data_IF_110302167939
#
_entry.id   IF_110302167939
#
_cell.length_a   1.000
_cell.length_b   1.000
_cell.length_c   1.000
_cell.angle_alpha   90.00
_cell.angle_beta   90.00
_cell.angle_gamma   90.00
#
_symmetry.space_group_name_H-M   'P 1'
#
loop_
_entity.id
_entity.type
_entity.pdbx_description
1 polymer ?
#
# COMPACT_ATOMS: atom_id res chain seq x y z
N UNK A 1 63.05 -50.83 -40.36
CA UNK A 1 63.78 -49.80 -40.51
C UNK A 1 63.51 -48.72 -39.95
N UNK A 2 64.80 -48.61 -38.42
CA UNK A 2 64.92 -47.53 -37.95
C UNK A 2 63.74 -46.71 -37.19
N UNK A 3 63.42 -46.93 -36.10
CA UNK A 3 64.19 -46.83 -34.86
C UNK A 3 64.92 -45.36 -34.65
N UNK A 4 63.73 -44.32 -33.76
CA UNK A 4 64.30 -43.49 -32.52
C UNK A 4 63.47 -43.55 -31.65
N UNK A 5 64.31 -44.10 -30.33
CA UNK A 5 64.07 -43.25 -28.88
C UNK A 5 64.37 -41.99 -28.60
N UNK A 6 63.44 -41.08 -27.95
CA UNK A 6 63.48 -40.10 -27.39
C UNK A 6 63.13 -40.39 -25.84
N UNK A 7 64.48 -40.53 -24.85
CA UNK A 7 64.06 -40.10 -23.46
C UNK A 7 63.18 -38.94 -23.27
N UNK A 8 62.37 -39.05 -22.26
CA UNK A 8 61.87 -37.38 -21.16
C UNK A 8 62.60 -37.76 -19.93
N UNK A 9 62.76 -36.39 -19.38
CA UNK A 9 63.53 -36.47 -18.27
C UNK A 9 62.22 -35.86 -17.35
N UNK A 10 61.82 -36.79 -16.21
CA UNK A 10 61.03 -35.97 -15.36
C UNK A 10 62.01 -34.80 -14.38
N UNK A 11 61.19 -33.59 -14.12
CA UNK A 11 61.61 -33.13 -13.40
C UNK A 11 60.20 -33.45 -12.34
N UNK A 12 60.82 -33.48 -11.32
CA UNK A 12 60.22 -33.23 -10.00
C UNK A 12 59.82 -31.96 -9.61
N UNK A 13 59.09 -31.32 -9.78
CA UNK A 13 58.51 -29.83 -8.89
C UNK A 13 57.63 -30.00 -7.56
N UNK A 14 58.64 -29.70 -6.58
CA UNK A 14 58.63 -29.57 -5.07
C UNK A 14 57.49 -28.08 -5.17
N UNK A 15 55.65 -28.37 -5.03
CA UNK A 15 55.14 -27.26 -5.11
C UNK A 15 54.48 -27.39 -3.61
N UNK A 16 55.45 -26.22 -2.67
CA UNK A 16 54.82 -25.98 -1.27
C UNK A 16 53.59 -25.95 -1.37
N UNK A 17 53.29 -26.59 -0.34
CA UNK A 17 51.48 -26.22 0.67
C UNK A 17 51.54 -25.04 1.39
N UNK A 18 51.17 -23.73 0.40
CA UNK A 18 50.97 -22.54 0.85
C UNK A 18 49.30 -22.65 0.44
N UNK A 19 48.53 -22.40 1.45
CA UNK A 19 46.88 -22.91 1.60
C UNK A 19 46.40 -21.32 0.85
N UNK A 20 45.84 -21.23 -0.41
CA UNK A 20 45.26 -19.88 -0.76
C UNK A 20 43.75 -20.33 -0.65
N UNK A 21 43.31 -20.06 0.66
CA UNK A 21 41.98 -19.89 0.66
C UNK A 21 41.48 -18.84 0.08
N UNK A 22 40.54 -19.27 -1.08
CA UNK A 22 40.14 -18.26 -2.11
C UNK A 22 38.67 -18.20 -1.27
N UNK A 23 38.21 -16.80 -0.43
CA UNK A 23 37.03 -16.27 -0.85
C UNK A 23 36.68 -15.68 -1.71
N UNK A 24 35.86 -16.85 -2.33
CA UNK A 24 34.70 -16.22 -3.06
C UNK A 24 34.32 -14.89 -2.66
N UNK A 25 34.83 -13.58 -3.57
CA UNK A 25 33.83 -12.54 -3.33
C UNK A 25 32.50 -13.37 -3.81
N UNK A 26 31.65 -13.33 -2.61
CA UNK A 26 30.09 -13.58 -2.83
C UNK A 26 29.66 -12.06 -3.87
N UNK A 27 29.53 -12.35 -5.02
CA UNK A 27 28.94 -11.64 -6.19
C UNK A 27 27.54 -11.05 -6.00
N UNK A 28 27.70 -9.75 -5.32
CA UNK A 28 26.33 -8.87 -4.60
C UNK A 28 25.66 -8.97 -5.86
N UNK A 29 24.73 -9.76 -5.40
CA UNK A 29 23.27 -9.88 -6.87
C UNK A 29 22.91 -8.59 -6.92
N UNK A 30 22.39 -7.55 -7.51
CA UNK A 30 21.85 -6.24 -8.09
C UNK A 30 20.92 -6.55 -6.71
N UNK A 31 20.41 -5.61 -5.96
CA UNK A 31 19.44 -5.42 -5.53
C UNK A 31 18.20 -4.98 -6.68
N UNK A 32 17.20 -5.77 -6.07
CA UNK A 32 15.91 -5.93 -7.00
C UNK A 32 14.65 -5.09 -6.07
N UNK A 33 14.21 -3.99 -6.64
CA UNK A 33 13.33 -3.08 -6.54
C UNK A 33 11.97 -3.68 -6.99
N UNK A 34 10.53 -3.56 -6.35
CA UNK A 34 9.56 -3.65 -6.92
C UNK A 34 8.76 -2.33 -5.99
N UNK A 35 7.65 -1.67 -6.87
CA UNK A 35 6.32 -1.08 -6.56
C UNK A 35 5.36 -2.52 -5.83
N UNK A 36 4.93 -2.50 -4.95
CA UNK A 36 3.96 -3.22 -4.29
C UNK A 36 2.63 -2.27 -3.91
N UNK A 37 1.49 -2.22 -5.15
CA UNK A 37 -0.15 -2.08 -4.59
C UNK A 37 -0.57 -2.65 -3.52
N UNK A 38 -1.09 -1.87 -2.77
CA UNK A 38 -1.86 -2.69 -1.35
C UNK A 38 -3.55 -2.25 -1.38
N UNK A 39 -4.44 -2.65 -1.44
CA UNK A 39 -5.93 -2.29 -1.85
C UNK A 39 -6.57 -2.16 -0.76
N UNK A 40 -8.12 -1.37 -0.81
CA UNK A 40 -8.58 -0.88 0.26
C UNK A 40 -9.33 -1.66 1.62
N UNK A 41 -9.94 -1.08 2.25
CA UNK A 41 -11.22 -1.94 3.01
C UNK A 41 -12.12 -2.23 1.89
N UNK A 42 -12.61 -3.62 2.37
CA UNK A 42 -13.92 -4.61 1.79
C UNK A 42 -13.35 -4.66 0.28
N UNK A 43 -11.54 -4.48 0.17
CA UNK A 43 -11.73 -5.00 -1.65
C UNK A 43 -11.28 -6.28 -1.81
N UNK A 44 -11.78 -7.12 -3.20
CA UNK A 44 -11.19 -8.15 -3.06
C UNK A 44 -10.16 -8.39 -4.10
N UNK A 45 -9.05 -8.34 -4.36
CA UNK A 45 -7.76 -8.23 -5.24
C UNK A 45 -6.71 -9.55 -5.37
N UNK A 46 -6.84 -9.72 -6.98
CA UNK A 46 -6.14 -11.00 -6.83
C UNK A 46 -4.49 -10.73 -6.86
N UNK A 47 -3.31 -11.36 -6.59
CA UNK A 47 -2.00 -11.49 -7.29
C UNK A 47 -1.74 -11.25 -8.35
N UNK A 48 -1.25 -9.89 -8.10
CA UNK A 48 -0.68 -10.09 -10.29
C UNK A 48 0.75 -9.57 -10.18
N UNK A 49 1.29 -10.26 -11.11
CA UNK A 49 3.36 -9.61 -10.92
C UNK A 49 3.15 -8.87 -12.51
N UNK A 50 4.23 -8.84 -12.64
CA UNK A 50 4.74 -7.69 -14.04
C UNK A 50 4.43 -8.33 -14.97
N UNK A 51 4.58 -9.78 -15.14
CA UNK A 51 4.46 -10.74 -16.41
C UNK A 51 3.04 -11.28 -16.14
N UNK A 52 2.34 -11.32 -14.88
CA UNK A 52 1.32 -12.31 -14.75
C UNK A 52 -0.16 -11.44 -14.30
N UNK A 53 -0.54 -11.33 -14.83
CA UNK A 53 -2.11 -10.68 -14.82
C UNK A 53 -3.30 -11.79 -14.72
N UNK A 54 -4.33 -11.53 -14.02
CA UNK A 54 -5.47 -12.67 -14.13
C UNK A 54 -6.30 -12.73 -15.86
N UNK A 55 -7.02 -13.37 -16.18
CA UNK A 55 -7.49 -13.48 -17.60
C UNK A 55 -8.04 -12.32 -17.79
N UNK A 56 -8.58 -11.18 -17.55
CA UNK A 56 -9.18 -10.20 -17.10
C UNK A 56 -7.56 -8.82 -17.09
N UNK A 57 -6.75 -9.45 -16.76
CA UNK A 57 -5.96 -8.14 -16.46
C UNK A 57 -5.97 -7.34 -15.17
N UNK A 58 -7.21 -7.62 -14.12
CA UNK A 58 -7.30 -6.42 -13.31
C UNK A 58 -6.71 -6.94 -12.05
N UNK A 59 -6.96 -6.08 -11.59
CA UNK A 59 -6.06 -5.34 -9.95
C UNK A 59 -7.15 -5.01 -9.06
N UNK A 60 -7.18 -5.32 -7.77
CA UNK A 60 -8.22 -4.77 -6.99
C UNK A 60 -9.98 -4.65 -7.17
N UNK A 61 -10.24 -5.60 -8.11
CA UNK A 61 -11.02 -5.36 -8.49
C UNK A 61 -11.51 -4.22 -9.66
N UNK A 62 -10.57 -3.67 -10.45
CA UNK A 62 -10.53 -2.53 -11.35
C UNK A 62 -10.23 -1.15 -10.63
N UNK A 63 -10.78 -1.48 -9.11
CA UNK A 63 -10.00 0.06 -8.24
C UNK A 63 -8.46 0.46 -8.31
N UNK A 64 -7.10 -0.49 -9.02
CA UNK A 64 -6.30 -0.03 -8.83
C UNK A 64 -5.37 -0.64 -9.99
N UNK A 65 -6.20 -0.81 -10.86
CA UNK A 65 -6.31 -1.27 -12.70
C UNK A 65 -5.50 -0.33 -13.44
N UNK A 66 -5.67 0.97 -13.37
CA UNK A 66 -5.37 2.16 -13.66
C UNK A 66 -3.78 2.07 -13.26
N UNK A 67 -4.04 2.60 -12.41
CA UNK A 67 -2.53 2.23 -11.05
C UNK A 67 -1.24 1.44 -11.45
N UNK A 68 -1.85 0.74 -11.57
CA UNK A 68 -0.80 -1.05 -12.05
C UNK A 68 -0.53 -0.86 -13.48
N UNK A 69 -1.40 -0.30 -14.19
CA UNK A 69 -0.87 -0.41 -16.45
C UNK A 69 0.01 1.03 -15.69
N UNK A 70 -0.29 1.82 -15.48
CA UNK A 70 1.04 3.20 -15.26
C UNK A 70 1.73 3.27 -15.48
N UNK A 71 2.11 2.29 -13.97
CA UNK A 71 3.65 2.13 -13.23
C UNK A 71 4.16 1.05 -13.80
N UNK A 72 3.34 -0.21 -14.84
CA UNK A 72 4.14 -0.65 -15.54
C UNK A 72 4.23 -0.38 -16.80
N UNK A 73 3.61 0.33 -17.39
CA UNK A 73 4.10 1.59 -18.32
C UNK A 73 5.57 2.59 -18.22
N UNK A 74 5.76 2.58 -17.07
CA UNK A 74 6.94 3.73 -16.68
C UNK A 74 8.05 2.37 -16.27
N UNK A 75 8.02 0.89 -16.35
CA UNK A 75 9.12 0.28 -16.47
C UNK A 75 9.25 -0.22 -15.33
N UNK A 76 8.48 0.03 -14.19
CA UNK A 76 8.52 -0.75 -12.85
C UNK A 76 8.19 -2.43 -12.47
N UNK A 77 8.70 -2.89 -11.96
CA UNK A 77 8.26 -4.17 -12.00
C UNK A 77 7.03 -4.10 -10.87
N UNK A 78 6.10 -4.02 -11.12
CA UNK A 78 4.62 -3.82 -10.14
C UNK A 78 4.07 -5.06 -9.79
N UNK A 79 3.79 -5.93 -8.08
CA UNK A 79 2.69 -6.30 -7.77
C UNK A 79 1.49 -6.27 -7.27
N UNK A 80 0.65 -6.81 -7.26
CA UNK A 80 -0.41 -6.25 -6.88
C UNK A 80 -0.28 -7.07 -5.05
N UNK A 81 -0.12 -6.77 -4.21
CA UNK A 81 -1.04 -7.80 -3.02
C UNK A 81 -2.70 -8.32 -2.80
N UNK A 82 -2.56 -10.23 -2.67
CA UNK A 82 -3.80 -10.27 -2.71
C UNK A 82 -4.66 -9.66 -1.58
N UNK A 83 -5.84 -9.51 -1.34
CA UNK A 83 -6.41 -8.77 -0.72
C UNK A 83 -8.04 -9.16 -0.66
N UNK A 84 -8.78 -9.89 0.29
CA UNK A 84 -9.98 -10.88 0.35
C UNK A 84 -10.80 -9.66 1.42
N UNK A 85 -12.07 -9.85 0.99
CA UNK A 85 -13.32 -9.49 2.03
C UNK A 85 -13.52 -10.47 2.74
N UNK A 86 -12.75 -10.56 4.15
CA UNK A 86 -12.87 -11.34 5.00
C UNK A 86 -11.46 -12.48 5.18
N UNK A 87 -11.41 -13.50 5.64
CA UNK A 87 -10.42 -14.63 5.57
C UNK A 87 -10.83 -15.48 4.21
N UNK A 88 -9.23 -16.21 3.82
CA UNK A 88 -9.60 -16.81 2.31
C UNK A 88 -8.06 -16.66 1.20
N UNK A 89 -8.38 -17.42 0.34
CA UNK A 89 -7.50 -16.94 -0.74
C UNK A 89 -8.26 -16.67 -1.54
N UNK A 90 -7.93 -15.67 -2.28
CA UNK A 90 -8.45 -15.17 -4.00
C UNK A 90 -8.73 -15.92 -4.89
N UNK A 91 -9.71 -16.94 -4.86
CA UNK A 91 -9.77 -17.70 -5.91
C UNK A 91 -10.81 -17.75 -7.13
N UNK A 92 -11.73 -16.59 -6.39
CA UNK A 92 -12.93 -16.31 -7.79
C UNK A 92 -12.95 -14.71 -7.04
N UNK A 93 -13.79 -14.20 -8.19
CA UNK A 93 -14.21 -12.57 -7.29
C UNK A 93 -15.51 -12.34 -7.48
N UNK A 94 -16.31 -11.84 -6.53
CA UNK A 94 -17.39 -11.05 -5.88
C UNK A 94 -17.56 -9.94 -5.89
N UNK A 95 -18.18 -9.15 -6.61
CA UNK A 95 -17.88 -7.53 -6.62
C UNK A 95 -17.97 -6.87 -7.91
N UNK A 96 -17.26 -6.11 -7.88
CA UNK A 96 -16.60 -4.92 -8.95
C UNK A 96 -15.76 -5.26 -9.85
N UNK A 97 -16.30 -6.16 -10.73
CA UNK A 97 -15.65 -6.15 -11.87
C UNK A 97 -15.05 -7.91 -11.92
N UNK A 98 -15.59 -9.20 -12.54
CA UNK A 98 -14.00 -10.11 -13.25
C UNK A 98 -12.87 -9.87 -13.20
N UNK A 99 -11.69 -10.35 -12.38
CA UNK A 99 -10.46 -11.04 -13.02
C UNK A 99 -10.45 -12.04 -13.67
N UNK A 100 -11.47 -12.90 -13.11
CA UNK A 100 -11.34 -14.34 -14.17
C UNK A 100 -10.09 -15.11 -13.72
N UNK A 101 -9.71 -16.09 -14.56
CA UNK A 101 -8.32 -16.85 -13.49
C UNK A 101 -7.28 -16.22 -13.71
N UNK A 102 -7.07 -17.03 -12.23
CA UNK A 102 -5.43 -16.15 -11.92
C UNK A 102 -4.16 -17.05 -11.92
N UNK A 103 -3.28 -16.95 -12.55
CA UNK A 103 -2.32 -18.43 -12.44
C UNK A 103 -2.09 -18.51 -11.07
N UNK A 104 -1.66 -17.73 -10.57
CA UNK A 104 -1.05 -17.88 -9.02
C UNK A 104 -2.16 -17.50 -8.09
N UNK A 105 -2.60 -18.13 -7.29
CA UNK A 105 -3.25 -18.21 -5.81
C UNK A 105 -2.38 -18.14 -4.63
N UNK A 106 -2.58 -17.27 -3.69
CA UNK A 106 -1.57 -17.28 -2.33
C UNK A 106 -2.38 -17.65 -1.59
N UNK A 107 -1.62 -18.44 -0.30
CA UNK A 107 -2.46 -18.68 0.76
C UNK A 107 -2.83 -17.92 1.68
N UNK A 108 -3.96 -17.92 2.45
CA UNK A 108 -4.63 -17.24 3.33
C UNK A 108 -3.78 -16.42 3.90
N UNK A 109 -2.86 -17.09 4.89
CA UNK A 109 -1.58 -16.02 5.84
C UNK A 109 -0.99 -15.09 5.12
N UNK A 110 -0.97 -14.92 3.60
CA UNK A 110 -0.28 -14.05 3.05
C UNK A 110 -1.01 -13.36 1.92
N UNK A 111 -2.71 -13.50 2.28
CA UNK A 111 -3.44 -12.50 1.88
C UNK A 111 -4.56 -11.58 2.54
N UNK A 112 -4.10 -10.06 2.46
CA UNK A 112 -4.97 -9.45 2.82
C UNK A 112 -6.15 -9.69 3.72
N UNK A 113 -6.65 -9.52 4.97
CA UNK A 113 -8.21 -9.64 4.87
C UNK A 113 -8.72 -8.14 5.16
N UNK A 114 -9.40 -7.57 3.84
CA UNK A 114 -9.42 -6.43 4.15
C UNK A 114 -10.83 -5.88 4.81
N UNK A 115 -11.43 -6.71 5.69
CA UNK A 115 -12.32 -6.76 6.86
C UNK A 115 -11.60 -6.66 7.87
N UNK A 116 -10.79 -7.20 8.19
CA UNK A 116 -10.06 -7.87 9.53
C UNK A 116 -9.12 -6.74 10.21
N UNK A 117 -8.56 -6.72 11.45
CA UNK A 117 -8.11 -5.87 12.12
C UNK A 117 -7.01 -5.39 10.81
N UNK A 118 -6.49 -3.73 11.30
CA UNK A 118 -5.00 -3.34 10.48
C UNK A 118 -3.98 -4.05 10.91
N UNK A 119 -3.58 -4.50 12.01
CA UNK A 119 -2.75 -5.14 12.31
C UNK A 119 -2.29 -7.01 11.89
N UNK A 120 -3.65 -7.32 12.22
CA UNK A 120 -3.63 -8.84 11.02
C UNK A 120 -3.45 -8.67 9.72
N UNK A 121 -4.37 -7.67 9.62
CA UNK A 121 -3.81 -7.31 7.41
C UNK A 121 -2.20 -6.99 7.63
N UNK A 122 -1.55 -5.97 8.34
CA UNK A 122 0.12 -5.89 7.96
C UNK A 122 0.44 -6.88 8.54
N UNK A 123 0.03 -8.02 8.87
CA UNK A 123 0.75 -9.45 9.30
C UNK A 123 0.77 -9.82 8.02
N UNK A 124 -0.31 -10.62 7.44
CA UNK A 124 -0.61 -10.98 6.13
C UNK A 124 0.32 -10.14 4.98
N UNK A 125 0.55 -9.49 5.02
CA UNK A 125 1.41 -8.07 3.94
C UNK A 125 2.68 -8.09 3.99
N UNK A 126 3.02 -8.78 5.41
CA UNK A 126 4.78 -8.38 5.86
C UNK A 126 5.07 -10.23 5.72
N UNK A 127 4.24 -11.42 5.89
CA UNK A 127 4.74 -12.23 5.17
C UNK A 127 4.46 -12.64 3.48
N UNK A 128 3.72 -12.04 2.77
CA UNK A 128 3.07 -11.82 1.49
C UNK A 128 5.00 -10.96 0.95
N UNK A 129 5.43 -10.21 1.42
CA UNK A 129 6.53 -9.24 0.90
C UNK A 129 7.80 -10.26 1.69
N UNK A 130 8.07 -11.08 2.84
CA UNK A 130 8.83 -11.88 2.77
C UNK A 130 8.95 -13.03 1.63
N UNK A 131 7.69 -13.58 1.54
CA UNK A 131 7.47 -14.26 -0.15
C UNK A 131 7.88 -13.69 -1.04
N UNK A 132 7.78 -12.78 -1.52
CA UNK A 132 7.92 -11.97 -2.90
C UNK A 132 9.39 -11.83 -3.03
N UNK A 133 10.64 -11.61 -1.55
CA UNK A 133 11.69 -11.63 -1.73
C UNK A 133 12.85 -13.18 -1.77
N UNK A 134 11.49 -14.44 -0.97
CA UNK A 134 12.19 -15.72 -1.53
C UNK A 134 11.94 -16.27 -2.69
N UNK A 135 10.83 -15.53 -2.90
CA UNK A 135 10.19 -16.39 -4.54
C UNK A 135 10.77 -15.69 -5.69
N UNK A 136 10.77 -14.21 -5.51
CA UNK A 136 10.23 -13.15 -6.90
C UNK A 136 12.17 -12.61 -6.69
N UNK A 137 12.95 -12.62 -5.27
CA UNK A 137 13.93 -12.13 -5.01
C UNK A 137 14.29 -10.70 -5.00
N UNK A 138 13.05 -9.99 -4.51
CA UNK A 138 12.20 -8.56 -4.70
C UNK A 138 13.19 -8.27 -3.05
N UNK A 139 14.12 -7.44 -2.97
CA UNK A 139 15.04 -7.19 -1.96
C UNK A 139 14.19 -6.10 -1.57
N UNK A 140 14.19 -4.42 -2.01
CA UNK A 140 13.91 -3.37 -2.19
C UNK A 140 12.12 -3.23 -2.46
N UNK A 141 10.99 -2.52 -1.72
CA UNK A 141 10.14 -2.07 -1.96
C UNK A 141 9.26 -0.38 -1.78
N UNK A 142 8.75 -0.13 -2.95
CA UNK A 142 7.70 1.09 -3.13
C UNK A 142 6.14 0.68 -2.55
N UNK A 143 5.51 0.99 -1.45
CA UNK A 143 4.18 1.09 -1.28
C UNK A 143 3.41 1.77 -1.86
N UNK A 144 2.05 1.34 -2.74
CA UNK A 144 1.54 2.72 -3.42
C UNK A 144 -0.27 1.90 -2.11
N UNK A 145 -0.47 2.59 -1.51
CA UNK A 145 -1.53 2.12 -0.44
C UNK A 145 -2.72 2.93 -0.49
N UNK A 146 -3.66 2.36 -1.29
CA UNK A 146 -5.12 2.95 -1.25
C UNK A 146 -5.99 2.35 -0.63
N UNK A 147 -7.01 3.87 0.30
CA UNK A 147 -7.68 3.71 0.94
C UNK A 147 -6.83 3.35 2.49
N UNK A 148 -7.89 2.64 2.98
CA UNK A 148 -7.15 1.45 4.18
C UNK A 148 -5.78 0.74 3.83
N UNK A 149 -5.71 0.37 2.22
CA UNK A 149 -4.34 -0.26 2.22
C UNK A 149 -2.79 0.40 3.03
N UNK A 150 -3.13 1.89 2.34
CA UNK A 150 -1.95 2.90 3.48
C UNK A 150 -1.64 1.92 5.22
N UNK A 151 -2.79 2.14 5.67
CA UNK A 151 -2.71 1.37 7.17
C UNK A 151 -2.31 0.27 6.79
N UNK A 152 -2.57 -0.81 6.22
CA UNK A 152 -2.03 -2.31 6.07
C UNK A 152 -0.90 -2.07 5.96
N UNK A 153 -0.34 -1.43 4.96
CA UNK A 153 0.99 -1.05 4.52
C UNK A 153 2.22 -0.37 5.67
N UNK A 154 1.52 0.87 6.87
CA UNK A 154 2.31 1.06 7.84
C UNK A 154 2.19 -0.03 9.00
N UNK A 155 1.00 -1.00 9.23
CA UNK A 155 1.40 -2.05 9.88
C UNK A 155 2.25 -3.08 9.14
N UNK A 156 2.17 -3.42 8.35
CA UNK A 156 3.63 -4.41 7.55
C UNK A 156 4.91 -3.85 8.14
N UNK A 157 5.31 -2.51 7.91
CA UNK A 157 6.63 -2.09 7.95
C UNK A 157 6.63 -2.20 9.02
N UNK A 158 5.72 -1.62 10.28
CA UNK A 158 6.20 -2.24 11.71
C UNK A 158 6.67 -3.91 11.92
N UNK A 159 5.80 -4.41 10.88
CA UNK A 159 6.37 -5.82 11.48
C UNK A 159 7.31 -6.23 10.64
N UNK A 160 7.54 -5.56 9.66
CA UNK A 160 8.96 -6.17 8.30
C UNK A 160 10.08 -5.60 9.67
N UNK A 161 9.97 -4.25 10.35
CA UNK A 161 11.21 -3.40 10.85
C UNK A 161 11.17 -4.53 12.49
N UNK A 162 10.40 -5.37 13.31
CA UNK A 162 10.30 -6.08 14.48
C UNK A 162 10.63 -7.05 14.04
N UNK A 163 11.10 -7.77 12.89
CA UNK A 163 11.23 -9.15 12.59
C UNK A 163 12.85 -9.29 11.87
N UNK A 164 13.40 -7.94 11.94
CA UNK A 164 14.39 -7.75 11.13
C UNK A 164 14.35 -8.02 9.48
N UNK A 165 13.50 -8.08 8.94
CA UNK A 165 13.18 -8.63 7.62
C UNK A 165 14.20 -7.93 7.26
N UNK A 166 14.44 -9.23 5.83
CA UNK A 166 15.58 -8.90 4.59
C UNK A 166 15.22 -7.86 3.61
N UNK A 167 13.44 -7.65 3.57
CA UNK A 167 12.90 -6.73 2.34
C UNK A 167 12.91 -5.09 3.38
N UNK A 168 13.72 -4.18 2.40
CA UNK A 168 13.42 -3.20 2.55
C UNK A 168 12.25 -2.20 2.45
N UNK A 169 12.07 -1.51 2.87
CA UNK A 169 10.86 -0.41 2.32
C UNK A 169 11.70 0.93 2.06
N UNK A 170 11.56 1.24 0.75
CA UNK A 170 12.03 2.84 0.52
C UNK A 170 11.12 3.56 0.66
N UNK A 171 9.95 3.55 0.07
CA UNK A 171 9.06 4.59 0.63
C UNK A 171 7.42 4.20 0.66
N UNK A 172 6.86 5.09 1.00
CA UNK A 172 5.15 5.18 1.09
C UNK A 172 4.50 5.87 0.49
N UNK A 173 3.68 5.91 -0.76
CA UNK A 173 2.43 6.51 -0.88
C UNK A 173 0.98 6.19 -0.60
N UNK A 174 0.58 6.99 0.30
CA UNK A 174 -0.87 6.52 0.35
C UNK A 174 -1.78 7.72 -0.54
N UNK A 175 -3.32 7.19 -0.88
CA UNK A 175 -3.90 7.60 -1.93
C UNK A 175 -5.79 7.23 -1.28
N UNK A 176 -5.64 8.64 -0.81
CA UNK A 176 -7.35 8.72 -0.04
C UNK A 176 -7.40 7.61 1.24
N UNK A 177 -5.74 7.47 2.04
CA UNK A 177 -5.75 6.82 3.06
C UNK A 177 -6.21 7.40 4.61
N UNK A 178 -7.15 6.47 5.46
CA UNK A 178 -7.92 7.39 6.37
C UNK A 178 -6.99 7.59 7.42
N UNK A 179 -5.86 8.35 7.38
CA UNK A 179 -4.97 8.10 8.43
C UNK A 179 -5.62 8.52 9.82
N UNK A 180 -6.48 9.50 10.02
CA UNK A 180 -7.28 9.70 11.15
C UNK A 180 -8.37 9.29 11.30
N UNK A 181 -8.58 8.66 10.62
CA UNK A 181 -10.36 7.27 10.74
C UNK A 181 -11.09 7.96 9.06
N UNK A 182 -12.31 7.57 9.13
CA UNK A 182 -12.72 7.79 8.10
C UNK A 182 -14.18 8.42 8.92
N UNK A 183 -15.30 9.25 8.21
CA UNK A 183 -15.89 9.92 8.99
C UNK A 183 -17.36 9.19 8.69
N UNK A 184 -17.38 7.79 7.88
CA UNK A 184 -18.14 6.78 7.94
C UNK A 184 -18.36 6.43 9.29
N UNK A 185 -17.18 5.50 9.57
CA UNK A 185 -16.84 4.78 10.79
C UNK A 185 -16.79 5.61 12.04
N UNK A 186 -16.74 6.96 11.99
CA UNK A 186 -17.04 7.82 13.01
C UNK A 186 -18.14 7.91 13.25
N UNK A 187 -19.04 7.99 12.27
CA UNK A 187 -20.27 7.98 12.41
C UNK A 187 -21.00 6.78 12.73
N UNK A 188 -20.29 5.30 12.52
CA UNK A 188 -21.03 4.09 12.40
C UNK A 188 -20.76 3.65 13.96
N UNK A 189 -19.60 4.59 14.50
CA UNK A 189 -19.55 4.87 15.87
C UNK A 189 -20.10 5.50 16.90
N UNK A 190 -20.85 6.31 16.36
CA UNK A 190 -21.34 7.11 17.46
C UNK A 190 -20.46 8.34 17.90
N UNK A 191 -19.03 8.40 17.04
CA UNK A 191 -18.33 10.12 17.28
C UNK A 191 -18.84 11.46 16.60
N UNK A 192 -19.67 11.05 15.34
CA UNK A 192 -20.35 12.17 14.65
C UNK A 192 -21.59 12.30 14.37
N UNK A 193 -22.89 12.84 14.74
CA UNK A 193 -24.33 12.60 14.24
C UNK A 193 -24.06 13.03 12.44
N UNK A 194 -25.28 12.59 11.81
CA UNK A 194 -25.99 12.42 11.10
C UNK A 194 -25.99 14.21 10.20
N UNK A 195 -25.98 14.66 10.72
CA UNK A 195 -26.32 16.37 10.73
C UNK A 195 -25.17 17.03 10.12
N UNK A 196 -23.62 16.00 10.21
CA UNK A 196 -22.61 17.04 10.14
C UNK A 196 -22.52 16.65 8.17
N UNK A 197 -23.43 16.05 7.67
CA UNK A 197 -23.66 15.40 6.27
C UNK A 197 -24.67 17.32 5.64
N UNK A 198 -24.82 18.02 6.91
CA UNK A 198 -25.67 19.44 6.20
C UNK A 198 -26.61 18.63 5.52
N UNK A 199 -27.39 17.84 5.49
CA UNK A 199 -28.62 17.69 4.25
C UNK A 199 -28.14 17.03 2.81
N UNK A 200 -26.40 16.53 2.59
CA UNK A 200 -26.09 16.07 1.50
C UNK A 200 -26.23 14.59 1.85
N UNK A 201 -27.34 13.98 0.62
CA UNK A 201 -28.11 13.27 0.53
C UNK A 201 -26.75 12.03 0.21
N UNK A 202 -25.87 12.11 -0.52
CA UNK A 202 -24.49 11.18 -0.82
C UNK A 202 -23.82 10.45 0.54
N UNK A 203 -23.45 11.92 1.40
CA UNK A 203 -22.58 11.52 2.89
C UNK A 203 -23.66 10.94 3.69
N UNK A 204 -25.13 11.14 3.60
CA UNK A 204 -26.25 10.50 4.91
C UNK A 204 -26.44 8.85 4.14
N UNK A 205 -26.56 8.67 2.85
CA UNK A 205 -26.37 7.83 2.75
C UNK A 205 -25.27 6.85 2.84
N UNK A 206 -24.01 7.32 2.93
CA UNK A 206 -22.63 6.62 2.84
C UNK A 206 -22.44 6.51 4.20
N UNK A 207 -22.71 7.84 5.48
CA UNK A 207 -22.89 7.28 6.37
C UNK A 207 -23.78 6.07 7.48
N UNK A 208 -24.71 6.03 7.18
CA UNK A 208 -25.75 4.79 7.47
C UNK A 208 -25.75 3.70 6.69
N UNK A 209 -25.29 3.55 4.85
CA UNK A 209 -24.76 2.27 4.85
C UNK A 209 -22.83 1.15 5.59
N UNK A 210 -22.19 2.71 5.52
CA UNK A 210 -21.54 2.25 6.42
C UNK A 210 -21.55 1.48 8.31
N UNK A 211 -22.82 2.59 8.68
CA UNK A 211 -23.02 1.86 10.12
C UNK A 211 -24.28 0.45 9.98
N UNK A 212 -24.30 0.23 8.70
CA UNK A 212 -25.41 -0.92 8.78
C UNK A 212 -24.36 -2.25 8.76
N UNK A 213 -23.27 -2.16 7.91
CA UNK A 213 -21.95 -2.90 7.33
C UNK A 213 -21.10 -2.83 8.75
N UNK A 214 -20.81 -2.28 9.82
CA UNK A 214 -20.23 -2.11 10.74
C UNK A 214 -21.14 -3.02 11.98
N UNK A 215 -22.30 -2.69 11.98
CA UNK A 215 -22.86 -3.80 12.50
C UNK A 215 -23.31 -5.03 12.58
N UNK A 216 -23.33 -5.18 10.93
CA UNK A 216 -23.36 -6.75 10.41
C UNK A 216 -21.71 -7.26 10.61
N UNK A 217 -21.06 -6.85 10.84
CA UNK A 217 -19.54 -7.94 10.95
C UNK A 217 -18.76 -7.94 12.09
N UNK A 218 -19.42 -7.17 13.50
CA UNK A 218 -19.38 -6.87 14.92
C UNK A 218 -18.06 -6.56 15.22
N UNK A 219 -17.04 -6.79 14.15
CA UNK A 219 -15.61 -6.70 14.70
C UNK A 219 -14.72 -6.25 13.11
N UNK A 220 -13.40 -6.12 13.39
CA UNK A 220 -12.59 -5.47 12.21
C UNK A 220 -11.95 -4.02 11.67
N UNK A 221 -11.89 -3.47 10.79
CA UNK A 221 -11.34 -2.45 10.16
C UNK A 221 -12.82 -1.66 10.37
N UNK A 222 -13.80 -1.68 10.21
CA UNK A 222 -14.86 -1.00 9.99
C UNK A 222 -14.87 -0.09 11.58
N UNK A 223 -14.21 -0.93 12.99
CA UNK A 223 -14.28 -0.61 14.13
C UNK A 223 -13.18 -0.09 14.56
N UNK A 224 -11.48 -0.16 13.12
CA UNK A 224 -10.79 0.02 14.27
C UNK A 224 -10.24 1.46 13.08
N UNK A 225 -10.95 1.87 11.92
CA UNK A 225 -11.19 2.65 11.42
C UNK A 225 -11.55 4.67 11.63
N UNK A 226 -11.87 4.37 13.00
CA UNK A 226 -12.42 6.04 13.57
C UNK A 226 -11.89 6.85 14.22
N UNK A 227 -11.52 8.52 14.65
CA UNK A 227 -10.68 8.68 14.96
C UNK A 227 -10.27 8.28 16.87
N UNK A 228 -11.39 7.52 17.36
CA UNK A 228 -11.10 7.21 18.84
C UNK A 228 -10.10 6.19 18.65
N UNK A 229 -10.31 5.31 17.76
CA UNK A 229 -9.03 3.97 17.73
C UNK A 229 -7.92 4.60 17.26
N UNK A 230 -7.80 5.31 16.49
CA UNK A 230 -6.78 5.79 15.74
C UNK A 230 -5.72 6.86 16.22
N UNK A 231 -6.61 7.88 16.59
CA UNK A 231 -6.18 9.05 17.02
C UNK A 231 -6.13 9.10 18.95
N UNK A 232 -6.51 8.61 19.22
CA UNK A 232 -7.18 8.74 20.64
C UNK A 232 -5.99 8.22 21.69
N UNK A 233 -5.92 9.03 23.19
CA UNK A 233 -5.02 8.16 24.06
C UNK A 233 -4.78 7.09 23.72
N UNK A 234 -3.67 7.17 23.36
CA UNK A 234 -2.69 5.26 23.48
C UNK A 234 -3.22 4.92 22.12
N UNK A 235 -3.33 6.05 21.20
CA UNK A 235 -4.36 5.36 19.79
C UNK A 235 -3.40 4.87 18.68
N UNK A 236 -3.76 3.89 17.67
CA UNK A 236 -3.03 3.10 17.16
C UNK A 236 -2.00 4.44 16.55
N UNK A 237 -1.99 5.31 16.18
CA UNK A 237 -1.19 6.04 15.72
C UNK A 237 -0.02 6.09 16.19
N UNK A 238 -0.46 6.70 17.78
CA UNK A 238 0.84 6.67 18.46
C UNK A 238 2.21 5.63 18.86
N UNK A 239 1.22 4.34 18.69
CA UNK A 239 2.00 3.21 18.75
C UNK A 239 2.66 3.05 17.60
N UNK A 240 2.64 3.68 16.34
CA UNK A 240 3.64 3.89 15.20
C UNK A 240 4.75 4.67 15.14
N UNK A 241 4.66 5.22 16.08
CA UNK A 241 5.91 6.32 16.36
C UNK A 241 7.16 5.76 16.34
N UNK A 242 8.18 6.50 14.92
CA UNK A 242 9.56 5.64 14.61
C UNK A 242 9.51 5.16 13.68
N UNK A 243 8.45 4.45 13.27
CA UNK A 243 8.36 3.41 12.08
C UNK A 243 8.75 3.84 11.03
N UNK A 244 8.34 5.16 10.73
CA UNK A 244 8.65 5.62 9.43
C UNK A 244 9.99 6.92 9.15
N UNK A 245 10.61 6.63 10.57
CA UNK A 245 11.87 7.37 10.35
C UNK A 245 12.62 7.65 9.47
N UNK A 246 12.72 6.62 8.46
CA UNK A 246 13.32 6.63 7.65
C UNK A 246 12.93 6.36 6.56
N UNK A 247 11.49 6.77 6.50
CA UNK A 247 10.68 6.54 5.19
C UNK A 247 10.08 7.60 4.85
N UNK A 248 10.47 8.23 3.12
CA UNK A 248 9.49 9.57 2.69
C UNK A 248 7.83 9.10 2.32
N UNK A 249 7.40 9.81 2.88
CA UNK A 249 5.71 9.58 2.48
C UNK A 249 5.27 10.39 1.73
N UNK A 250 4.43 10.12 0.75
CA UNK A 250 3.71 11.11 0.22
C UNK A 250 2.00 10.64 0.28
N UNK A 251 1.81 11.58 0.28
CA UNK A 251 0.00 11.56 1.16
C UNK A 251 -0.76 12.25 0.14
N UNK A 252 -1.92 11.26 -0.28
CA UNK A 252 -2.72 11.99 -1.95
C UNK A 252 -3.73 12.16 -1.15
N UNK A 253 -4.69 13.25 -1.29
CA UNK A 253 -5.92 12.83 -0.60
C UNK A 253 -7.27 14.08 -1.86
N UNK A 254 -8.28 13.43 -1.85
CA UNK A 254 -9.23 14.00 -2.48
C UNK A 254 -10.47 14.95 -2.37
N UNK A 255 -10.95 15.63 -2.45
CA UNK A 255 -11.98 16.91 -2.02
C UNK A 255 -12.90 17.05 -2.74
N UNK A 256 -13.39 16.35 -3.95
CA UNK A 256 -14.37 16.29 -4.62
C UNK A 256 -15.99 16.66 -3.98
N UNK A 257 -16.52 16.66 -2.94
CA UNK A 257 -17.39 16.49 -2.20
C UNK A 257 -16.97 18.27 -1.54
N UNK A 258 -17.44 19.34 -1.12
CA UNK A 258 -17.54 19.48 -0.60
C UNK A 258 -18.68 20.79 -0.11
N UNK A 259 -18.86 21.51 0.81
CA UNK A 259 -19.72 22.58 1.51
C UNK A 259 -19.21 23.47 2.30
N UNK A 260 -19.93 24.91 1.59
CA UNK A 260 -20.13 26.23 2.01
C UNK A 260 -20.17 26.53 3.52
N UNK A 261 -19.48 27.51 4.31
CA UNK A 261 -20.12 27.94 5.16
C UNK A 261 -19.43 26.86 6.50
N UNK A 262 -19.58 26.52 7.63
CA UNK A 262 -19.36 26.55 8.67
C UNK A 262 -19.72 24.73 8.98
N UNK A 263 -18.41 24.40 8.45
CA UNK A 263 -18.42 22.69 8.50
C UNK A 263 -17.81 21.95 9.35
N UNK A 264 -17.95 20.44 9.54
CA UNK A 264 -17.32 19.57 10.13
C UNK A 264 -15.81 19.11 9.74
N UNK A 265 -14.62 19.43 9.89
CA UNK A 265 -13.73 19.52 8.90
C UNK A 265 -13.10 18.11 9.11
N UNK A 266 -13.95 17.31 10.25
CA UNK A 266 -13.61 15.50 10.00
C UNK A 266 -14.38 14.59 8.88
N UNK A 267 -15.47 15.55 8.57
CA UNK A 267 -16.46 15.01 7.19
C UNK A 267 -15.85 16.10 6.04
N UNK A 268 -15.86 17.60 5.71
CA UNK A 268 -15.86 18.29 4.63
C UNK A 268 -14.26 19.19 4.52
N UNK A 269 -13.79 19.53 3.64
CA UNK A 269 -13.90 18.43 2.30
C UNK A 269 -13.66 16.72 2.10
N UNK A 270 -14.55 15.79 1.42
CA UNK A 270 -14.12 14.44 1.26
C UNK A 270 -13.78 14.32 -0.27
N UNK A 271 -13.63 13.14 -0.25
CA UNK A 271 -13.43 12.40 -1.69
C UNK A 271 -14.56 11.31 -1.66
N UNK A 272 -15.57 11.27 -1.23
CA UNK A 272 -16.50 10.59 -0.45
C UNK A 272 -16.51 9.47 0.26
N UNK A 273 -15.85 9.14 1.01
CA UNK A 273 -15.22 8.19 2.01
C UNK A 273 -14.07 8.79 3.14
N UNK A 274 -13.81 9.56 2.77
CA UNK A 274 -12.36 9.57 3.61
C UNK A 274 -12.41 11.50 3.55
N UNK A 275 -12.16 12.23 4.76
CA UNK A 275 -12.27 13.49 4.82
C UNK A 275 -10.54 13.88 4.42
N UNK A 276 -10.56 14.96 3.82
CA UNK A 276 -9.22 15.42 3.29
C UNK A 276 -8.11 15.59 4.29
N UNK A 277 -8.87 16.21 5.60
CA UNK A 277 -7.56 16.34 6.47
C UNK A 277 -7.82 15.00 7.13
N UNK A 278 -7.89 13.82 7.22
CA UNK A 278 -7.28 12.61 7.23
C UNK A 278 -6.29 12.01 6.49
N UNK A 279 -6.97 12.19 5.37
CA UNK A 279 -6.15 11.74 3.81
C UNK A 279 -4.46 11.92 3.91
N UNK A 280 -4.81 13.69 4.27
CA UNK A 280 -3.54 14.47 4.36
C UNK A 280 -2.34 14.34 5.98
N UNK A 281 -3.34 13.20 6.67
CA UNK A 281 -2.75 13.26 8.15
C UNK A 281 -2.10 14.66 9.11
N UNK A 282 -3.00 15.47 8.45
CA UNK A 282 -3.50 16.90 9.31
C UNK A 282 -2.32 17.03 10.68
N UNK A 283 -3.21 16.14 11.67
CA UNK A 283 -2.87 16.28 12.42
C UNK A 283 -1.89 14.93 13.24
N UNK A 284 -1.49 14.38 12.27
CA UNK A 284 -0.48 13.33 13.03
C UNK A 284 0.88 14.09 13.56
N UNK A 285 1.05 13.24 14.36
CA UNK A 285 2.23 14.08 15.02
C UNK A 285 3.60 13.63 14.46
N UNK A 286 5.36 14.65 14.28
CA UNK A 286 6.22 14.24 13.55
C UNK A 286 6.82 12.82 14.18
N UNK A 287 6.93 12.29 15.77
CA UNK A 287 7.01 11.02 15.46
C UNK A 287 7.06 10.13 14.65
N UNK A 288 5.41 10.31 14.33
CA UNK A 288 4.44 9.35 13.81
C UNK A 288 5.27 8.97 12.28
N UNK A 289 4.74 10.66 11.92
CA UNK A 289 5.03 10.73 10.35
C UNK A 289 5.84 12.17 10.30
N UNK A 290 7.74 11.78 10.40
CA UNK A 290 8.34 12.74 10.05
C UNK A 290 8.57 13.38 8.85
N UNK A 291 8.45 12.80 7.82
CA UNK A 291 8.76 13.20 6.26
C UNK A 291 7.49 12.95 5.33
N UNK A 292 6.73 13.66 4.83
CA UNK A 292 5.77 13.69 4.20
C UNK A 292 5.57 15.21 3.53
N UNK A 293 5.29 14.30 2.56
CA UNK A 293 4.71 15.33 1.33
C UNK A 293 2.86 15.41 0.65
N UNK A 294 2.28 16.18 0.54
CA UNK A 294 1.06 16.19 0.22
C UNK A 294 0.70 17.08 -0.96
N UNK A 295 -0.64 16.14 -1.44
CA UNK A 295 -0.92 16.46 -2.64
C UNK A 295 -2.61 16.43 -2.43
N UNK A 296 -3.05 17.26 -3.19
CA UNK A 296 -4.57 17.58 -2.89
C UNK A 296 -5.21 17.31 -4.91
N UNK A 297 -6.09 16.75 -4.79
CA UNK A 297 -7.11 16.82 -5.77
C UNK A 297 -8.64 16.96 -5.99
N UNK A 298 -9.01 17.38 -6.67
CA UNK A 298 -10.52 17.47 -7.27
C UNK A 298 -11.23 16.42 -7.10
N UNK A 299 -11.09 14.90 -6.96
CA UNK A 299 -11.35 13.51 -7.03
C UNK A 299 -12.36 13.03 -5.90
N UNK A 300 -12.71 12.05 -6.54
CA UNK A 300 -13.37 10.85 -5.43
C UNK A 300 -12.49 9.88 -5.36
N UNK A 301 -12.71 9.27 -4.08
CA UNK A 301 -11.93 8.06 -3.51
C UNK A 301 -11.63 7.08 -4.94
N UNK A 302 -12.49 6.46 -5.29
CA UNK A 302 -12.18 5.47 -6.37
C UNK A 302 -13.46 5.75 -7.24
N UNK A 303 -12.86 4.56 -8.70
CA UNK A 303 -14.04 4.42 -9.66
C UNK A 303 -15.26 4.36 -9.27
N UNK A 304 -16.08 3.69 -7.93
CA UNK A 304 -16.64 3.09 -7.53
C UNK A 304 -17.82 3.90 -6.65
N UNK A 305 -17.14 5.02 -6.09
CA UNK A 305 -17.19 6.65 -5.64
C UNK A 305 -17.94 7.13 -6.69
N UNK A 306 -17.18 7.09 -7.79
CA UNK A 306 -17.36 7.97 -8.68
C UNK A 306 -18.65 7.99 -9.55
N UNK A 307 -18.94 6.27 -10.38
CA UNK A 307 -19.66 5.79 -10.61
C UNK A 307 -21.34 5.96 -9.52
N UNK A 308 -21.27 5.84 -8.05
CA UNK A 308 -22.04 6.11 -7.72
C UNK A 308 -23.23 8.26 -7.57
N UNK A 309 -21.47 8.95 -7.66
CA UNK A 309 -22.00 9.98 -8.23
C UNK A 309 -22.37 10.46 -9.22
N UNK A 310 -22.58 9.45 -10.43
CA UNK A 310 -22.26 9.88 -11.74
C UNK A 310 -21.62 10.60 -12.63
N UNK A 311 -20.07 10.22 -11.81
CA UNK A 311 -19.22 11.24 -12.77
C UNK A 311 -18.35 10.16 -13.50
N UNK A 312 -16.87 10.96 -14.29
CA UNK A 312 -16.13 9.83 -14.93
C UNK A 312 -15.43 9.42 -13.90
N UNK A 313 -14.67 8.03 -14.52
CA UNK A 313 -13.52 7.01 -13.95
C UNK A 313 -12.33 7.59 -13.32
N UNK A 314 -12.10 8.98 -14.73
CA UNK A 314 -10.94 9.59 -14.36
C UNK A 314 -10.87 10.24 -13.71
N UNK A 315 -12.28 11.10 -12.38
CA UNK A 315 -12.14 11.82 -11.63
C UNK A 315 -11.79 10.79 -10.14
N UNK A 316 -11.34 10.03 -10.13
CA UNK A 316 -11.17 8.89 -8.97
C UNK A 316 -9.61 9.13 -9.19
N UNK A 317 -9.11 8.93 -7.97
CA UNK A 317 -8.05 9.23 -7.37
C UNK A 317 -6.78 8.31 -7.73
N UNK A 318 -7.17 7.06 -8.30
CA UNK A 318 -6.94 6.05 -8.39
C UNK A 318 -6.86 5.67 -10.29
N UNK A 319 -7.54 6.65 -11.02
CA UNK A 319 -7.54 6.41 -11.81
C UNK A 319 -7.30 8.00 -12.60
N UNK A 320 -6.97 9.41 -11.77
CA UNK A 320 -6.73 10.91 -12.50
C UNK A 320 -5.15 10.56 -13.03
N UNK A 321 -5.15 10.45 -14.68
CA UNK A 321 -3.74 10.74 -14.63
C UNK A 321 -2.46 11.49 -13.74
N UNK A 322 -2.93 12.60 -13.71
CA UNK A 322 -2.44 13.77 -12.60
C UNK A 322 -1.89 13.19 -11.44
N UNK A 323 -3.04 12.16 -10.58
CA UNK A 323 -2.54 11.33 -9.40
C UNK A 323 -1.52 10.57 -9.87
N UNK A 324 -1.63 9.92 -10.85
CA UNK A 324 -1.15 8.45 -11.34
C UNK A 324 0.66 9.02 -11.70
N UNK A 325 0.74 10.23 -12.39
CA UNK A 325 2.24 11.09 -12.43
C UNK A 325 3.05 11.18 -10.87
N UNK A 326 1.73 12.23 -10.48
CA UNK A 326 2.39 12.41 -8.60
C UNK A 326 2.86 10.88 -7.94
N UNK A 327 2.43 9.51 -7.90
CA UNK A 327 2.80 8.21 -7.72
C UNK A 327 3.94 8.02 -8.26
N UNK A 328 4.02 8.31 -9.55
CA UNK A 328 5.39 7.90 -10.22
C UNK A 328 6.63 8.44 -9.30
N UNK A 329 6.56 10.00 -9.80
CA UNK A 329 7.35 10.78 -8.48
C UNK A 329 8.30 10.91 -7.59
N UNK A 330 6.75 10.13 -6.91
CA UNK A 330 6.92 9.85 -5.89
C UNK A 330 8.25 8.24 -5.47
N UNK A 331 7.37 7.75 -6.33
CA UNK A 331 8.40 6.47 -6.16
C UNK A 331 10.27 6.61 -6.51
N UNK A 332 10.22 7.62 -8.05
CA UNK A 332 11.06 8.02 -8.48
C UNK A 332 12.58 8.84 -7.56
N UNK A 333 11.87 9.67 -7.22
CA UNK A 333 12.19 10.68 -5.76
C UNK A 333 12.63 10.25 -4.07
N UNK A 334 12.30 8.86 -4.28
CA UNK A 334 12.45 8.21 -2.87
C UNK A 334 13.94 7.60 -2.45
N UNK A 335 14.40 7.81 -3.33
CA UNK A 335 15.88 7.42 -2.95
C UNK A 335 16.53 8.74 -1.69
N UNK A 336 16.51 10.08 -2.03
CA UNK A 336 16.73 11.60 -2.05
C UNK A 336 16.35 11.85 -0.88
N UNK A 337 15.45 11.88 -0.52
CA UNK A 337 14.35 12.65 0.77
C UNK A 337 14.52 12.82 2.07
N UNK A 338 15.53 12.50 2.60
CA UNK A 338 15.45 12.46 4.30
C UNK A 338 16.57 13.29 4.82
N UNK A 339 16.42 15.00 4.53
CA UNK A 339 17.01 15.71 5.08
C UNK A 339 16.28 16.34 6.10
N UNK A 340 15.54 15.72 6.64
CA UNK A 340 15.15 16.35 8.22
C UNK A 340 14.14 16.08 8.09
N UNK A 341 12.84 16.48 8.83
CA UNK A 341 11.55 16.63 9.07
C UNK A 341 10.96 17.73 8.16
N UNK A 342 9.86 16.84 6.87
CA UNK A 342 9.96 17.83 6.14
C UNK A 342 8.26 17.31 5.87
N UNK A 343 7.03 18.98 5.15
CA UNK A 343 5.66 19.01 5.51
C UNK A 343 5.35 19.80 4.00
N UNK A 344 5.82 19.48 3.01
CA UNK A 344 5.73 19.76 1.79
C UNK A 344 4.74 19.69 0.96
N UNK A 345 3.93 21.21 1.35
CA UNK A 345 2.67 20.90 0.45
C UNK A 345 1.70 20.43 1.29
N UNK A 346 1.63 20.18 2.59
CA UNK A 346 0.68 20.12 3.27
C UNK A 346 -0.10 21.26 4.40
N UNK A 347 -1.28 20.88 4.59
CA UNK A 347 -2.03 22.21 5.57
C UNK A 347 -1.32 21.88 6.71
N UNK A 348 -0.68 23.19 7.46
CA UNK A 348 -0.73 23.53 8.70
C UNK A 348 -1.57 23.52 9.58
#
# INVERSE_FOLDING_TARGET
MRGVLALAAAAAVVCGLAGCESKSAEEKRPTSTAVVIVSGGNATSPFTGPDQACATGLAAGNTDTALREYLLGKGYTVYTSPAMAGRGQVVDQTGFGPFGVCPITLPENMTVDSTGSIDTAGEHLARFLTWLHTDRGVDEVDFVGHSMGGLYSRAAIRVLASTNSPVKVRSLTTIGTPWQGSYLSDYANGLIPLSDCKGDAFCETAMKGMADEVKRLMAGSGREVNQAFLMGRDGWNEHQSGVLDKIPVVLIGGKRFNRDGQVNPAVWPNDGLVALQSALARDISDPVLPHRRCHTFDDTHSIYVSNQAGLEEKTALTWDPQVLEVVHQAIDGAPKALDGPNREGCPS
#
